data_IF_860123262510
#
_entry.id   IF_860123262510
#
_cell.length_a   1.000
_cell.length_b   1.000
_cell.length_c   1.000
_cell.angle_alpha   90.00
_cell.angle_beta   90.00
_cell.angle_gamma   90.00
#
_symmetry.space_group_name_H-M   'P 1'
#
loop_
_entity.id
_entity.type
_entity.pdbx_description
1 polymer ?
#
# COMPACT_ATOMS: atom_id res chain seq x y z
N UNK A 1 -0.35 53.38 -13.19
CA UNK A 1 -1.02 52.88 -12.85
C UNK A 1 -0.79 50.61 -13.67
N UNK A 2 -0.75 50.27 -12.47
CA UNK A 2 -0.55 48.67 -12.94
C UNK A 2 -1.38 47.89 -12.08
N UNK A 3 -2.51 47.47 -12.27
CA UNK A 3 -3.12 45.70 -11.82
C UNK A 3 -1.80 45.01 -11.33
N UNK A 4 -1.82 45.19 -10.05
CA UNK A 4 -1.73 43.40 -9.23
C UNK A 4 -2.79 43.02 -8.90
N UNK A 5 -2.87 41.57 -9.76
CA UNK A 5 -3.58 40.17 -9.90
C UNK A 5 -3.84 39.55 -8.47
N UNK A 6 -4.40 40.03 -7.49
CA UNK A 6 -4.84 39.34 -6.32
C UNK A 6 -4.55 37.74 -6.59
N UNK A 7 -4.49 36.69 -6.28
CA UNK A 7 -3.77 35.10 -6.49
C UNK A 7 -5.36 34.74 -5.50
N UNK A 8 -6.06 34.26 -6.17
CA UNK A 8 -7.30 33.51 -5.57
C UNK A 8 -6.76 32.62 -4.65
N UNK A 9 -6.26 32.72 -2.84
CA UNK A 9 -5.97 31.63 -2.30
C UNK A 9 -6.97 30.50 -2.42
N UNK A 10 -7.38 29.62 -2.59
CA UNK A 10 -8.15 28.48 -2.86
C UNK A 10 -8.69 28.24 -1.16
N UNK A 11 -10.44 28.46 -1.57
CA UNK A 11 -10.99 28.57 -0.28
C UNK A 11 -10.86 27.16 0.37
N UNK A 12 -10.46 27.05 1.40
CA UNK A 12 -10.24 25.51 2.14
C UNK A 12 -11.74 26.10 2.97
N UNK A 13 -12.77 25.08 2.53
CA UNK A 13 -14.12 24.95 3.46
C UNK A 13 -13.98 25.30 4.36
N UNK A 14 -14.89 26.66 4.90
CA UNK A 14 -14.58 26.56 6.53
C UNK A 14 -15.49 25.38 7.48
N UNK A 15 -14.07 25.07 7.85
CA UNK A 15 -14.25 23.51 8.35
C UNK A 15 -14.69 24.12 9.58
N UNK A 16 -15.74 23.25 10.84
CA UNK A 16 -16.00 23.55 12.33
C UNK A 16 -14.74 22.94 12.57
N UNK A 17 -14.16 24.04 13.49
CA UNK A 17 -12.76 23.80 14.40
C UNK A 17 -12.49 22.55 14.94
N UNK A 18 -13.73 22.05 15.62
CA UNK A 18 -13.59 20.31 16.50
C UNK A 18 -13.35 19.50 15.12
N UNK A 19 -14.20 19.72 14.06
CA UNK A 19 -13.46 18.57 12.65
C UNK A 19 -12.26 19.03 12.09
N UNK A 20 -11.83 20.01 12.38
CA UNK A 20 -10.16 21.00 11.63
C UNK A 20 -9.33 19.75 12.85
N UNK A 21 -9.80 19.81 13.63
CA UNK A 21 -8.81 19.13 15.15
C UNK A 21 -9.04 17.55 15.05
N UNK A 22 -9.91 16.85 14.79
CA UNK A 22 -9.86 15.37 14.24
C UNK A 22 -9.35 14.95 13.17
N UNK A 23 -9.47 15.75 12.14
CA UNK A 23 -9.01 15.52 10.70
C UNK A 23 -7.47 15.87 11.16
N UNK A 24 -6.57 16.68 12.06
CA UNK A 24 -5.46 17.05 11.88
C UNK A 24 -4.65 15.42 12.58
N UNK A 25 -5.62 15.54 13.77
CA UNK A 25 -5.11 13.90 14.48
C UNK A 25 -5.28 12.48 13.96
N UNK A 26 -6.08 12.27 13.21
CA UNK A 26 -6.24 11.21 11.72
C UNK A 26 -5.97 11.48 11.24
N UNK A 27 -5.08 12.38 10.29
CA UNK A 27 -4.15 12.62 9.61
C UNK A 27 -2.61 12.38 9.72
N UNK A 28 -2.03 12.51 11.01
CA UNK A 28 -1.26 12.11 12.34
C UNK A 28 -1.45 10.88 12.28
N UNK A 29 -2.57 10.28 12.62
CA UNK A 29 -2.35 9.04 12.84
C UNK A 29 -1.78 7.90 11.15
N UNK A 30 -2.54 8.57 10.38
CA UNK A 30 -2.55 7.22 8.71
C UNK A 30 -0.58 7.98 8.03
N UNK A 31 -0.70 8.65 8.23
CA UNK A 31 0.92 9.02 8.04
C UNK A 31 2.21 7.95 8.62
N UNK A 32 2.10 7.62 9.68
CA UNK A 32 3.28 6.79 10.28
C UNK A 32 2.42 4.98 8.67
N UNK A 33 1.24 5.04 9.09
CA UNK A 33 0.70 3.73 8.32
C UNK A 33 0.80 3.42 7.28
N UNK A 34 0.51 4.61 6.61
CA UNK A 34 1.08 4.86 4.53
C UNK A 34 2.45 4.84 4.74
N UNK A 35 3.59 5.19 5.46
CA UNK A 35 4.87 4.87 5.41
C UNK A 35 5.13 3.25 5.75
N UNK A 36 4.44 2.92 6.54
CA UNK A 36 4.70 0.67 6.69
C UNK A 36 4.24 0.46 5.48
N UNK A 37 3.28 0.60 4.79
CA UNK A 37 2.64 0.28 3.76
C UNK A 37 3.56 0.29 2.65
N UNK A 38 3.87 1.44 2.34
CA UNK A 38 5.66 1.71 1.51
C UNK A 38 6.49 0.96 1.41
N UNK A 39 7.18 0.73 2.95
CA UNK A 39 8.02 0.15 3.63
C UNK A 39 7.72 -1.65 3.40
N UNK A 40 6.91 -1.79 3.18
CA UNK A 40 6.10 -3.28 2.99
C UNK A 40 6.60 -3.72 1.09
N UNK A 41 5.82 -2.95 0.60
CA UNK A 41 5.56 -2.88 -0.54
C UNK A 41 6.91 -2.74 -1.10
N UNK A 42 7.98 -1.68 -0.97
CA UNK A 42 9.36 -1.63 -1.31
C UNK A 42 10.08 -3.64 -0.68
N UNK A 43 10.41 -3.71 0.41
CA UNK A 43 10.55 -5.35 0.99
C UNK A 43 10.26 -5.96 -0.02
N UNK A 44 8.39 -6.22 -0.79
CA UNK A 44 8.41 -7.26 -1.52
C UNK A 44 9.19 -7.02 -2.92
N UNK A 45 9.79 -5.94 -3.26
CA UNK A 45 10.13 -6.05 -4.62
C UNK A 45 11.12 -6.30 -4.29
N UNK A 46 12.15 -5.76 -3.68
CA UNK A 46 13.36 -6.07 -3.22
C UNK A 46 13.63 -7.28 -2.82
N UNK A 47 12.77 -7.93 -2.28
CA UNK A 47 12.56 -9.90 -2.30
C UNK A 47 12.47 -10.59 -3.69
N UNK A 48 12.03 -10.34 -4.31
CA UNK A 48 11.74 -10.40 -6.06
C UNK A 48 13.24 -10.76 -6.48
N UNK A 49 13.60 -9.22 -6.48
CA UNK A 49 14.98 -8.63 -7.14
C UNK A 49 16.11 -9.79 -6.71
N UNK A 50 16.19 -10.21 -5.38
CA UNK A 50 17.04 -10.98 -4.70
C UNK A 50 16.60 -12.54 -4.68
N UNK A 51 15.52 -12.79 -5.10
CA UNK A 51 14.78 -13.98 -5.44
C UNK A 51 15.81 -15.05 -6.31
N UNK A 52 16.26 -16.25 -5.66
CA UNK A 52 17.09 -17.17 -6.31
C UNK A 52 16.15 -18.28 -6.94
N UNK A 53 15.14 -18.31 -6.56
CA UNK A 53 14.15 -19.56 -6.98
C UNK A 53 12.96 -18.48 -7.32
N UNK A 54 12.18 -19.38 -8.12
CA UNK A 54 10.37 -18.90 -7.93
C UNK A 54 10.07 -17.67 -8.23
N UNK A 55 11.18 -17.05 -9.41
CA UNK A 55 11.21 -15.34 -9.69
C UNK A 55 9.93 -15.48 -10.63
N UNK A 56 9.24 -16.47 -11.37
CA UNK A 56 8.27 -16.47 -12.02
C UNK A 56 6.54 -16.33 -10.88
N UNK A 57 6.87 -17.05 -10.17
CA UNK A 57 5.96 -16.69 -9.35
C UNK A 57 5.61 -15.87 -8.57
N UNK A 58 6.95 -14.90 -8.15
CA UNK A 58 6.63 -14.00 -7.43
C UNK A 58 6.35 -12.67 -8.30
N UNK A 59 7.06 -12.55 -9.71
CA UNK A 59 6.46 -11.52 -10.59
C UNK A 59 4.75 -11.24 -10.81
N UNK A 60 4.28 -12.26 -10.67
CA UNK A 60 2.44 -12.17 -10.62
C UNK A 60 2.22 -11.40 -9.42
N UNK A 61 3.01 -11.50 -8.16
CA UNK A 61 2.41 -10.95 -6.91
C UNK A 61 2.67 -9.04 -7.42
N UNK A 62 4.46 -9.26 -7.70
CA UNK A 62 5.14 -7.73 -8.00
C UNK A 62 4.22 -6.87 -8.81
N UNK A 63 3.55 -7.33 -10.15
CA UNK A 63 2.76 -6.45 -11.12
C UNK A 63 1.56 -6.40 -10.34
N UNK A 64 0.57 -6.77 -9.70
CA UNK A 64 -0.59 -6.20 -8.75
C UNK A 64 -0.04 -5.32 -7.78
N UNK A 65 1.08 -5.36 -6.85
CA UNK A 65 1.78 -4.57 -6.27
C UNK A 65 2.03 -3.37 -6.66
N UNK A 66 2.47 -3.51 -7.98
CA UNK A 66 3.40 -2.23 -8.67
C UNK A 66 2.23 -1.16 -9.04
N UNK A 67 1.00 -1.29 -9.40
CA UNK A 67 -0.29 -0.90 -9.74
C UNK A 67 -0.70 0.58 -8.22
N UNK A 68 -0.64 -0.42 -7.27
CA UNK A 68 -1.34 0.20 -5.86
C UNK A 68 -0.33 1.00 -5.08
N UNK A 69 1.06 0.44 -5.68
CA UNK A 69 2.50 1.95 -5.38
C UNK A 69 2.17 2.56 -5.90
N UNK A 70 1.65 2.73 -7.06
CA UNK A 70 2.13 4.29 -7.54
C UNK A 70 0.57 5.06 -6.86
N UNK A 71 -0.36 3.91 -7.11
CA UNK A 71 -1.64 5.34 -5.59
C UNK A 71 -0.97 5.73 -4.55
N UNK A 72 -0.24 4.72 -3.71
CA UNK A 72 0.66 5.12 -2.51
C UNK A 72 1.33 5.75 -2.85
N UNK A 73 2.04 5.90 -3.57
CA UNK A 73 3.33 7.24 -3.95
C UNK A 73 2.48 8.65 -4.14
N UNK A 74 1.33 8.54 -5.09
CA UNK A 74 0.43 9.90 -4.99
C UNK A 74 0.08 10.61 -4.09
N UNK A 75 -0.73 9.18 -2.49
CA UNK A 75 -1.01 9.68 -1.39
C UNK A 75 -0.20 10.32 -0.64
N UNK A 76 1.23 10.49 -0.74
CA UNK A 76 2.12 11.13 -0.16
C UNK A 76 2.21 12.38 -0.35
N UNK A 77 1.83 12.52 -1.46
CA UNK A 77 1.47 14.56 -1.69
C UNK A 77 0.86 15.51 -0.69
N UNK A 78 1.86 16.25 -0.67
CA UNK A 78 0.57 17.60 0.70
C UNK A 78 -0.64 18.00 -0.35
N UNK A 79 -0.54 18.44 -1.62
CA UNK A 79 -1.50 18.39 -2.25
C UNK A 79 -3.03 17.70 -2.49
N UNK A 80 -2.90 16.63 -1.64
CA UNK A 80 -4.02 15.07 -1.77
C UNK A 80 -4.62 15.16 -0.63
N UNK A 81 -5.44 16.31 0.04
CA UNK A 81 -5.69 16.20 1.49
C UNK A 81 -7.28 15.56 1.33
N UNK A 82 -8.10 15.69 0.13
CA UNK A 82 -9.27 15.05 0.10
C UNK A 82 -9.16 13.25 -0.29
N UNK A 83 -8.30 13.02 -0.85
CA UNK A 83 -8.09 11.82 -0.97
C UNK A 83 -7.58 10.94 0.51
N UNK A 84 -6.78 11.97 1.05
CA UNK A 84 -6.37 11.31 2.60
C UNK A 84 -7.15 11.08 3.34
N UNK A 85 -8.02 12.24 3.48
CA UNK A 85 -9.54 12.36 4.09
C UNK A 85 -10.59 11.06 3.87
N UNK A 86 -10.42 10.66 2.28
CA UNK A 86 -11.58 9.13 1.89
C UNK A 86 -10.98 8.08 2.54
N UNK A 87 -9.27 8.37 2.50
CA UNK A 87 -9.51 6.47 3.31
C UNK A 87 -9.09 6.70 4.62
N UNK A 88 -8.75 7.68 5.18
CA UNK A 88 -9.37 7.50 6.56
C UNK A 88 -10.77 7.34 6.97
N UNK A 89 -11.77 8.47 6.59
CA UNK A 89 -12.85 7.16 6.68
C UNK A 89 -12.75 5.73 6.31
N UNK A 90 -12.19 5.11 5.41
CA UNK A 90 -11.66 3.65 5.33
C UNK A 90 -10.44 3.26 5.76
N UNK A 91 -9.87 3.40 6.95
CA UNK A 91 -9.12 3.43 7.73
C UNK A 91 -8.99 2.03 8.26
N UNK A 92 -9.83 0.99 8.36
CA UNK A 92 -9.74 0.01 8.95
C UNK A 92 -9.48 -0.76 7.34
N UNK A 93 -10.06 -0.83 6.75
CA UNK A 93 -9.82 -1.29 5.05
C UNK A 93 -8.45 -1.06 5.06
N UNK A 94 -7.76 0.05 5.00
CA UNK A 94 -6.26 0.39 5.29
C UNK A 94 -5.26 -0.32 6.01
N UNK A 95 -5.59 -0.71 7.57
CA UNK A 95 -4.81 -1.40 8.12
C UNK A 95 -5.31 -2.98 7.79
N UNK A 96 -6.26 -3.67 6.95
CA UNK A 96 -6.35 -4.63 6.66
C UNK A 96 -5.47 -5.16 5.35
N UNK A 97 -5.30 -3.46 4.89
CA UNK A 97 -4.37 -4.05 3.55
C UNK A 97 -2.70 -4.08 4.09
N UNK A 98 -2.57 -3.12 4.95
CA UNK A 98 -1.52 -3.40 5.47
C UNK A 98 -1.04 -4.77 6.20
N UNK A 99 -2.13 -5.37 6.77
CA UNK A 99 -1.76 -6.68 7.40
C UNK A 99 -1.68 -8.13 6.15
N UNK A 100 -2.87 -8.03 5.20
CA UNK A 100 -2.55 -8.33 4.10
C UNK A 100 -0.99 -8.31 3.52
N UNK A 101 -0.33 -7.09 3.39
CA UNK A 101 0.85 -6.72 2.42
C UNK A 101 1.89 -7.80 3.32
N UNK A 102 1.79 -7.56 4.74
CA UNK A 102 2.75 -8.28 5.88
C UNK A 102 2.70 -10.31 5.80
N UNK A 103 1.46 -10.70 5.41
CA UNK A 103 1.38 -11.73 4.45
C UNK A 103 2.02 -12.21 3.75
N UNK A 104 2.07 -11.49 2.40
CA UNK A 104 2.45 -11.32 1.30
C UNK A 104 3.53 -11.49 1.30
N UNK A 105 4.54 -10.47 2.38
CA UNK A 105 5.75 -10.87 2.20
C UNK A 105 6.42 -11.60 2.43
N UNK A 106 5.67 -12.19 3.67
CA UNK A 106 6.50 -13.72 4.63
C UNK A 106 6.16 -14.56 3.46
N UNK A 107 5.12 -14.82 2.44
CA UNK A 107 5.07 -15.99 1.48
C UNK A 107 5.84 -15.40 0.34
N UNK A 108 5.90 -14.02 -0.01
CA UNK A 108 7.04 -14.29 -1.31
C UNK A 108 8.84 -14.38 -0.17
N UNK A 109 8.92 -14.02 0.44
CA UNK A 109 10.01 -14.72 1.12
C UNK A 109 10.55 -15.95 1.55
N UNK A 110 9.53 -16.78 1.85
CA UNK A 110 9.22 -18.35 2.07
C UNK A 110 9.43 -18.90 0.35
N UNK A 111 8.74 -19.19 -0.79
CA UNK A 111 8.68 -19.04 -1.83
C UNK A 111 9.71 -18.82 -3.13
N UNK A 112 10.57 -17.67 -2.50
CA UNK A 112 11.89 -17.20 -3.21
C UNK A 112 12.64 -17.97 -2.99
N UNK A 113 12.92 -18.36 -1.48
CA UNK A 113 13.91 -19.73 -1.05
C UNK A 113 14.04 -20.98 -1.72
N UNK A 114 12.63 -21.25 -1.62
CA UNK A 114 12.49 -23.19 -1.90
C UNK A 114 13.19 -23.48 -2.77
N UNK A 115 13.98 -24.77 -2.56
CA UNK A 115 14.47 -24.82 -4.03
C UNK A 115 13.30 -25.61 -5.21
N UNK A 116 13.92 -25.77 -6.06
CA UNK A 116 12.71 -26.30 -7.69
C UNK A 116 11.96 -27.27 -7.00
N UNK A 117 12.46 -28.55 -6.33
CA UNK A 117 12.81 -29.75 -5.94
C UNK A 117 11.65 -29.40 -4.38
N UNK A 118 11.74 -28.65 -3.88
CA UNK A 118 10.86 -28.54 -2.88
C UNK A 118 9.58 -28.16 -2.99
N UNK A 119 9.78 -26.86 -4.22
CA UNK A 119 8.25 -25.86 -4.32
C UNK A 119 7.48 -27.28 -5.24
N UNK A 120 8.50 -28.21 -5.68
CA UNK A 120 7.35 -29.26 -6.57
C UNK A 120 6.51 -30.02 -5.63
N UNK A 121 7.60 -30.43 -4.70
CA UNK A 121 6.41 -31.31 -3.75
C UNK A 121 5.38 -30.59 -2.80
N UNK A 122 5.97 -29.17 -2.34
CA UNK A 122 4.54 -28.48 -2.14
C UNK A 122 3.80 -27.50 -3.06
N UNK A 123 3.32 -27.88 -4.19
CA UNK A 123 3.18 -27.10 -5.25
C UNK A 123 1.86 -26.71 -5.05
N UNK A 124 0.76 -27.95 -4.43
CA UNK A 124 -1.10 -27.86 -3.90
C UNK A 124 -0.89 -26.86 -2.78
N UNK A 125 -0.09 -26.89 -1.96
CA UNK A 125 -0.06 -25.88 -0.93
C UNK A 125 -0.04 -24.65 -0.92
N UNK A 126 1.51 -24.16 -1.69
CA UNK A 126 1.75 -23.23 -2.58
C UNK A 126 0.58 -22.31 -2.90
N UNK A 127 -0.19 -22.90 -3.92
CA UNK A 127 -1.10 -22.53 -4.70
C UNK A 127 -2.29 -22.07 -4.02
N UNK A 128 -2.13 -22.79 -2.93
CA UNK A 128 -3.89 -22.51 -1.99
C UNK A 128 -3.46 -21.71 -1.04
N UNK A 129 -2.32 -21.28 -0.79
CA UNK A 129 -1.79 -20.09 0.19
C UNK A 129 -1.73 -18.87 -0.86
N UNK A 130 -1.36 -19.15 -1.91
CA UNK A 130 -1.23 -17.71 -3.28
C UNK A 130 -2.87 -17.50 -3.22
N UNK A 131 -3.76 -18.41 -4.21
CA UNK A 131 -4.79 -17.56 -4.24
C UNK A 131 -5.85 -17.27 -3.06
N UNK A 132 -6.03 -17.64 -1.58
CA UNK A 132 -6.21 -17.18 -0.32
C UNK A 132 -5.70 -15.63 -0.03
N UNK A 133 -4.29 -15.49 -0.60
CA UNK A 133 -3.68 -14.58 0.12
C UNK A 133 -4.16 -13.30 -1.24
N UNK A 134 -4.05 -13.54 -2.22
CA UNK A 134 -4.90 -13.05 -3.69
C UNK A 134 -6.11 -12.29 -3.36
N UNK A 135 -6.98 -13.82 -3.06
CA UNK A 135 -8.30 -13.55 -2.82
C UNK A 135 -8.21 -12.00 -1.84
N UNK A 136 -7.52 -11.88 -0.33
CA UNK A 136 -7.91 -11.34 0.75
C UNK A 136 -7.51 -9.56 0.40
N UNK A 137 -6.24 -9.70 -0.73
CA UNK A 137 -5.51 -8.73 -1.19
C UNK A 137 -6.72 -7.91 -2.28
N UNK A 138 -7.47 -8.35 -2.85
CA UNK A 138 -8.24 -8.25 -3.99
C UNK A 138 -9.75 -7.14 -3.38
N UNK A 139 -9.92 -7.93 -1.82
CA UNK A 139 -11.24 -7.23 -1.38
C UNK A 139 -10.88 -6.09 -0.68
#
# INVERSE_FOLDING_TARGET
MAMKAEIDTEIIPSINPELSEFTNNALSSFVPILGIVTSLINDIFTIHENAQFNKKMSRSIINRIASVETIIKSLKSPTKYREKFQILQHQESFIKFQSTLSKIKIFVETVTQLRAFETFLRATSIKKVFVELMKEYET
#
